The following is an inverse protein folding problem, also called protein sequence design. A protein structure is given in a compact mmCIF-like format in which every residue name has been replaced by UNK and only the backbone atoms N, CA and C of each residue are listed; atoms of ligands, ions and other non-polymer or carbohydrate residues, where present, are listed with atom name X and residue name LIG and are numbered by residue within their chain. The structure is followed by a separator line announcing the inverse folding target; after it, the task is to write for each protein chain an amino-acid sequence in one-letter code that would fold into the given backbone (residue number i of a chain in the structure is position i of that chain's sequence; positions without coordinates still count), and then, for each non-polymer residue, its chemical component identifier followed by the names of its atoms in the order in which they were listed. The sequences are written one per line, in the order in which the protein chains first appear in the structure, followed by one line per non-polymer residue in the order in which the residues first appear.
data_IF_662779480718
#
_entry.id   IF_662779480718
#
_cell.length_a   1.000
_cell.length_b   1.000
_cell.length_c   1.000
_cell.angle_alpha   90.00
_cell.angle_beta   90.00
_cell.angle_gamma   90.00
#
_symmetry.space_group_name_H-M   'P 1'
#
loop_
_entity.id
_entity.type
_entity.pdbx_description
1 polymer ?
#
# COMPACT_ATOMS: atom_id res chain seq x y z
N UNK A 1 -45.82 -52.19 24.66
CA UNK A 1 -45.73 -53.44 24.54
C UNK A 1 -44.69 -54.16 23.62
N UNK A 2 -43.80 -54.83 23.99
CA UNK A 2 -42.98 -55.86 24.19
C UNK A 2 -41.65 -55.20 24.07
N UNK A 3 -41.01 -55.26 25.04
CA UNK A 3 -39.65 -55.59 25.10
C UNK A 3 -39.43 -57.16 25.27
N UNK A 4 -38.64 -57.90 25.64
CA UNK A 4 -37.34 -58.09 25.13
C UNK A 4 -36.43 -59.14 25.05
N UNK A 5 -35.31 -59.40 24.71
CA UNK A 5 -34.53 -60.26 25.10
C UNK A 5 -32.79 -60.45 24.71
N UNK A 6 -31.75 -61.15 25.60
CA UNK A 6 -30.74 -61.24 25.19
C UNK A 6 -30.24 -62.51 24.94
N UNK A 7 -28.68 -62.90 24.49
CA UNK A 7 -28.16 -64.15 25.06
C UNK A 7 -26.69 -64.19 23.91
N UNK A 8 -25.52 -64.41 24.63
CA UNK A 8 -25.05 -65.03 25.24
C UNK A 8 -24.14 -64.63 25.34
N UNK A 9 -22.80 -65.01 26.44
CA UNK A 9 -21.34 -64.93 26.43
C UNK A 9 -20.57 -66.66 26.04
N UNK A 10 -19.84 -66.47 25.22
CA UNK A 10 -19.41 -68.03 25.13
C UNK A 10 -17.86 -67.56 25.09
N UNK A 11 -17.02 -68.21 26.44
CA UNK A 11 -15.56 -67.85 26.46
C UNK A 11 -14.73 -68.74 26.03
N UNK A 12 -13.56 -68.36 25.65
CA UNK A 12 -12.89 -69.51 25.16
C UNK A 12 -11.22 -69.47 25.67
N UNK A 13 -10.93 -70.38 26.33
CA UNK A 13 -9.54 -69.83 27.21
C UNK A 13 -8.28 -70.65 26.45
N UNK A 14 -7.40 -69.63 26.22
CA UNK A 14 -5.59 -70.28 25.92
C UNK A 14 -5.26 -70.71 24.97
N UNK A 15 -4.23 -70.30 24.61
CA UNK A 15 -3.10 -70.44 23.92
C UNK A 15 -1.65 -69.83 24.24
N UNK A 16 -0.70 -70.13 25.23
CA UNK A 16 0.42 -69.46 25.50
C UNK A 16 1.41 -69.97 24.18
N UNK A 17 1.73 -68.96 23.25
CA UNK A 17 3.01 -69.44 21.96
C UNK A 17 3.93 -68.63 23.17
N UNK A 18 5.12 -68.58 23.54
CA UNK A 18 6.11 -68.07 23.57
C UNK A 18 6.73 -67.68 22.08
N UNK A 19 7.06 -66.22 21.27
CA UNK A 19 8.04 -65.59 20.41
C UNK A 19 8.44 -64.84 21.43
N UNK A 20 9.60 -64.85 20.55
CA UNK A 20 11.03 -64.72 20.85
C UNK A 20 11.00 -62.19 20.96
N UNK A 21 11.53 -61.81 21.59
CA UNK A 21 11.67 -60.43 21.60
C UNK A 21 13.09 -60.72 20.15
N UNK A 22 11.95 -60.56 18.92
CA UNK A 22 13.37 -59.31 18.12
C UNK A 22 12.73 -57.90 18.23
N UNK A 23 13.95 -57.30 18.84
CA UNK A 23 13.41 -55.77 18.73
C UNK A 23 14.24 -55.49 17.34
N UNK A 24 12.82 -55.46 16.81
CA UNK A 24 13.02 -54.47 15.59
C UNK A 24 12.89 -52.66 15.90
N UNK A 25 13.65 -52.61 15.20
CA UNK A 25 13.75 -50.72 15.07
C UNK A 25 12.61 -50.21 14.68
N UNK A 26 11.82 -49.82 15.08
CA UNK A 26 10.87 -48.95 14.60
C UNK A 26 11.29 -47.72 14.19
N UNK A 27 10.17 -48.12 12.39
CA UNK A 27 11.02 -46.68 11.66
C UNK A 27 10.69 -45.56 12.16
N UNK A 28 11.64 -45.16 12.05
CA UNK A 28 11.78 -43.30 12.68
C UNK A 28 10.23 -43.06 12.13
N UNK A 29 9.61 -42.11 12.81
CA UNK A 29 8.59 -41.84 12.48
C UNK A 29 9.14 -40.37 11.40
N UNK A 30 8.44 -40.37 10.66
CA UNK A 30 8.87 -39.43 9.65
C UNK A 30 8.73 -37.81 10.54
N UNK A 31 9.35 -37.29 10.69
CA UNK A 31 9.10 -35.91 11.58
C UNK A 31 8.65 -34.94 10.59
N UNK A 32 7.48 -35.06 10.95
CA UNK A 32 6.73 -34.06 9.52
C UNK A 32 7.49 -32.94 9.38
N UNK A 33 7.08 -32.00 7.97
CA UNK A 33 8.11 -30.68 7.89
C UNK A 33 7.59 -29.71 8.15
N UNK A 34 8.26 -29.03 9.07
CA UNK A 34 7.94 -27.84 9.83
C UNK A 34 7.84 -26.92 8.85
N UNK A 35 5.86 -26.34 9.26
CA UNK A 35 5.47 -25.12 8.57
C UNK A 35 5.99 -23.80 8.66
N UNK A 36 5.99 -22.87 8.01
CA UNK A 36 5.96 -21.51 8.01
C UNK A 36 4.54 -20.86 7.33
N UNK A 37 4.15 -20.62 7.70
CA UNK A 37 2.75 -20.07 7.46
C UNK A 37 2.98 -18.33 6.87
N UNK A 38 2.55 -17.41 5.75
CA UNK A 38 2.69 -16.54 5.02
C UNK A 38 1.28 -15.84 4.37
N UNK A 39 0.93 -15.04 5.30
CA UNK A 39 -0.45 -14.38 4.92
C UNK A 39 -0.31 -12.63 4.13
N UNK A 40 -1.05 -13.08 2.79
CA UNK A 40 -0.63 -11.83 1.73
C UNK A 40 -2.08 -11.75 0.88
N UNK A 41 -2.17 -10.58 0.60
CA UNK A 41 -3.16 -10.13 -0.20
C UNK A 41 -3.43 -10.62 -1.63
N UNK A 42 -4.29 -11.53 -1.52
CA UNK A 42 -4.60 -12.28 -3.24
C UNK A 42 -4.78 -11.70 -3.99
N UNK A 43 -5.88 -10.01 -4.20
CA UNK A 43 -5.65 -9.00 -5.48
C UNK A 43 -5.08 -7.93 -4.72
N UNK A 44 -4.21 -7.48 -5.84
CA UNK A 44 -4.09 -6.21 -6.04
C UNK A 44 -4.98 -5.71 -6.90
N UNK A 45 -5.25 -3.81 -6.40
CA UNK A 45 -6.23 -3.51 -6.72
C UNK A 45 -6.10 -3.36 -9.40
N UNK A 46 -4.91 -4.31 -9.22
CA UNK A 46 -4.79 -4.25 -10.81
C UNK A 46 -5.14 -5.43 -11.41
N UNK A 47 -5.05 -6.69 -10.45
CA UNK A 47 -4.63 -8.07 -10.75
C UNK A 47 -4.60 -8.55 -11.68
N UNK A 48 -3.93 -8.78 -11.82
CA UNK A 48 -3.02 -9.71 -12.45
C UNK A 48 -3.11 -10.97 -11.28
N UNK A 49 -4.15 -11.60 -11.15
CA UNK A 49 -4.01 -12.51 -9.78
C UNK A 49 -3.32 -13.48 -10.07
N UNK A 50 -2.98 -14.10 -11.23
CA UNK A 50 -2.71 -15.03 -11.98
C UNK A 50 -0.75 -14.37 -11.63
N UNK A 51 -0.31 -13.47 -11.60
CA UNK A 51 1.12 -12.77 -11.82
C UNK A 51 1.52 -12.54 -10.43
N UNK A 52 0.50 -12.20 -9.22
CA UNK A 52 0.89 -12.68 -7.82
C UNK A 52 0.47 -13.30 -7.19
N UNK A 53 -0.31 -14.69 -7.58
CA UNK A 53 -0.02 -16.33 -7.38
C UNK A 53 1.24 -16.40 -7.93
N UNK A 54 1.82 -15.90 -9.23
CA UNK A 54 2.80 -17.36 -9.80
C UNK A 54 4.34 -16.57 -8.58
N UNK A 55 4.11 -15.09 -8.51
CA UNK A 55 4.85 -14.93 -7.75
C UNK A 55 4.89 -15.67 -6.35
N UNK A 56 4.40 -15.46 -5.40
CA UNK A 56 4.02 -16.08 -4.23
C UNK A 56 4.46 -17.91 -4.48
N UNK A 57 3.98 -18.14 -5.47
CA UNK A 57 4.37 -19.95 -5.47
C UNK A 57 5.89 -20.18 -6.05
N UNK A 58 6.50 -19.20 -6.57
CA UNK A 58 7.67 -19.01 -6.79
C UNK A 58 8.32 -18.99 -5.90
N UNK A 59 8.50 -17.80 -4.57
CA UNK A 59 9.00 -17.53 -3.31
C UNK A 59 8.72 -19.06 -2.75
N UNK A 60 7.63 -19.32 -2.35
CA UNK A 60 7.51 -20.91 -1.70
C UNK A 60 8.43 -21.75 -2.55
N UNK A 61 8.19 -21.93 -3.58
CA UNK A 61 9.23 -23.08 -4.43
C UNK A 61 10.88 -22.81 -4.15
N UNK A 62 11.40 -21.84 -4.28
CA UNK A 62 12.38 -21.29 -3.76
C UNK A 62 12.96 -21.46 -2.24
N UNK A 63 12.25 -21.04 -1.53
CA UNK A 63 12.50 -21.23 0.26
C UNK A 63 12.49 -22.71 0.11
N UNK A 64 11.15 -23.74 -0.09
CA UNK A 64 11.14 -24.95 0.00
C UNK A 64 12.40 -25.66 -0.63
N UNK A 65 13.22 -25.58 -1.66
CA UNK A 65 14.40 -26.01 -2.37
C UNK A 65 15.51 -25.73 -1.40
N UNK A 66 15.79 -24.44 -0.85
CA UNK A 66 16.65 -24.41 0.22
C UNK A 66 16.42 -24.63 1.03
N UNK A 67 15.13 -25.55 1.73
CA UNK A 67 14.74 -25.90 3.26
C UNK A 67 13.58 -27.39 2.75
N UNK A 68 14.41 -28.06 2.76
CA UNK A 68 13.48 -29.23 2.16
C UNK A 68 12.75 -29.90 3.32
N UNK A 69 13.37 -29.94 4.90
CA UNK A 69 12.34 -29.86 5.58
C UNK A 69 11.01 -29.00 6.28
N UNK A 70 11.01 -28.31 5.14
CA UNK A 70 9.80 -27.16 5.22
C UNK A 70 9.00 -26.78 4.26
N UNK A 71 7.77 -26.40 4.68
CA UNK A 71 6.87 -26.42 3.78
C UNK A 71 6.26 -24.91 3.54
N UNK A 72 5.89 -24.13 3.30
CA UNK A 72 5.56 -22.88 3.04
C UNK A 72 3.96 -23.24 3.00
N UNK A 73 3.10 -22.53 4.14
CA UNK A 73 1.72 -22.38 4.12
C UNK A 73 0.95 -20.90 3.17
N UNK A 74 0.72 -21.04 2.00
CA UNK A 74 0.14 -19.55 1.68
C UNK A 74 -1.26 -19.62 2.23
N UNK A 75 -1.28 -18.58 2.82
CA UNK A 75 -2.31 -17.86 3.38
C UNK A 75 -3.16 -16.71 2.66
N UNK A 76 -4.12 -17.14 1.61
CA UNK A 76 -4.21 -15.69 0.25
C UNK A 76 -5.48 -15.02 1.25
N UNK A 77 -5.73 -14.09 1.37
CA UNK A 77 -6.32 -12.90 2.01
C UNK A 77 -7.06 -12.26 0.97
N UNK A 78 -8.52 -12.50 0.36
CA UNK A 78 -9.03 -11.68 -1.02
C UNK A 78 -10.19 -10.42 -0.01
N UNK A 79 -10.46 -9.85 -1.40
CA UNK A 79 -10.77 -8.50 -1.08
C UNK A 79 -10.24 -7.07 -1.09
N UNK A 80 -10.82 -6.49 -1.08
CA UNK A 80 -10.00 -4.80 -1.50
C UNK A 80 -8.94 -4.61 0.11
N UNK A 81 -8.48 -3.42 0.03
CA UNK A 81 -7.46 -2.67 0.61
C UNK A 81 -7.67 -2.98 2.45
N UNK A 82 -8.60 -2.58 2.10
CA UNK A 82 -9.50 -2.48 3.67
C UNK A 82 -10.05 -4.13 4.37
N UNK A 83 -10.49 -4.63 3.46
CA UNK A 83 -10.78 -6.51 3.71
C UNK A 83 -9.41 -6.93 4.27
N UNK A 84 -8.15 -6.42 3.42
CA UNK A 84 -6.70 -7.37 3.81
C UNK A 84 -6.50 -7.15 4.91
N UNK A 85 -6.70 -5.74 5.84
CA UNK A 85 -6.35 -5.36 6.92
C UNK A 85 -6.81 -5.58 8.17
N UNK A 86 -8.36 -5.42 7.78
CA UNK A 86 -9.61 -6.42 9.07
C UNK A 86 -9.50 -7.62 8.98
N UNK A 87 -8.86 -8.80 7.64
CA UNK A 87 -9.02 -10.08 8.01
C UNK A 87 -7.48 -10.42 8.92
N UNK A 88 -6.45 -9.64 8.52
CA UNK A 88 -5.36 -9.59 9.03
C UNK A 88 -5.35 -9.45 10.80
N UNK A 89 -5.83 -8.10 11.29
CA UNK A 89 -6.27 -7.73 12.56
C UNK A 89 -6.60 -9.23 12.97
N UNK A 90 -8.05 -9.88 12.43
CA UNK A 90 -8.71 -10.86 13.30
C UNK A 90 -7.52 -12.10 13.38
N UNK A 91 -7.04 -11.79 12.27
CA UNK A 91 -6.20 -13.77 12.63
C UNK A 91 -5.22 -13.51 13.68
N UNK A 92 -4.58 -12.15 13.80
CA UNK A 92 -3.38 -11.44 15.04
C UNK A 92 -4.08 -12.10 16.17
N UNK A 93 -5.51 -11.25 16.26
CA UNK A 93 -6.04 -11.92 17.36
C UNK A 93 -5.89 -12.74 18.28
N UNK A 94 -5.44 -14.42 18.09
CA UNK A 94 -4.90 -15.36 18.77
C UNK A 94 -3.99 -15.90 17.93
N UNK A 95 -2.72 -16.15 18.66
CA UNK A 95 -1.61 -17.20 18.41
C UNK A 95 -1.81 -18.63 17.38
N UNK A 96 -3.22 -18.73 17.82
CA UNK A 96 -3.50 -20.14 16.73
C UNK A 96 -3.86 -19.66 15.56
N UNK A 97 -3.93 -18.75 14.81
CA UNK A 97 -4.35 -18.32 14.02
C UNK A 97 -3.75 -16.75 12.95
N UNK A 98 -2.39 -16.35 14.05
CA UNK A 98 -1.60 -15.62 13.78
C UNK A 98 -0.62 -16.49 12.50
N UNK A 99 -0.47 -15.57 11.37
CA UNK A 99 0.48 -16.17 10.35
C UNK A 99 2.02 -16.05 10.96
N UNK A 100 3.26 -17.21 10.46
CA UNK A 100 4.44 -16.71 10.71
C UNK A 100 4.98 -15.29 10.17
N UNK A 101 4.62 -14.97 8.72
CA UNK A 101 4.97 -14.18 7.92
C UNK A 101 3.46 -13.47 7.76
N UNK A 102 3.55 -12.55 7.42
CA UNK A 102 2.44 -11.37 6.86
C UNK A 102 3.01 -10.22 6.29
N UNK A 103 2.27 -9.92 5.03
CA UNK A 103 2.53 -8.83 4.19
C UNK A 103 1.61 -7.65 4.81
N UNK A 104 1.59 -6.96 5.31
CA UNK A 104 0.54 -6.09 5.98
C UNK A 104 0.63 -4.53 5.26
N UNK A 105 -0.20 -4.05 5.15
CA UNK A 105 0.06 -2.44 4.89
C UNK A 105 0.62 -1.28 5.91
N UNK A 106 1.46 -0.55 5.51
CA UNK A 106 2.51 0.36 6.32
C UNK A 106 1.45 1.40 6.82
N UNK A 107 0.42 2.18 6.77
CA UNK A 107 -0.03 2.56 7.82
C UNK A 107 -0.60 1.68 9.24
N UNK A 108 -0.68 0.56 9.20
CA UNK A 108 -1.45 -0.05 10.09
C UNK A 108 -0.24 -1.36 11.30
N UNK A 109 1.53 -0.67 10.34
CA UNK A 109 2.11 -1.32 11.20
C UNK A 109 2.11 -1.05 12.85
N UNK A 110 2.31 0.57 13.14
CA UNK A 110 2.25 1.07 14.57
C UNK A 110 1.37 0.55 15.11
N UNK A 111 -0.10 0.11 15.19
CA UNK A 111 -1.13 -0.50 15.80
C UNK A 111 -1.00 -2.12 16.02
N UNK A 112 -0.36 -2.74 14.71
CA UNK A 112 0.51 -3.92 15.06
C UNK A 112 1.02 -4.31 16.16
N UNK A 113 2.21 -3.42 16.15
CA UNK A 113 3.22 -3.43 16.55
C UNK A 113 2.84 -2.99 17.91
N UNK A 114 2.52 -1.93 18.62
CA UNK A 114 1.90 -1.41 19.96
C UNK A 114 0.98 -2.65 20.34
N UNK A 115 -0.04 -3.15 20.09
CA UNK A 115 -0.81 -4.71 20.16
C UNK A 115 0.03 -5.87 20.28
N UNK A 116 1.34 -5.68 20.38
CA UNK A 116 2.27 -6.99 20.57
C UNK A 116 2.13 -8.09 19.61
N UNK A 117 1.96 -7.56 18.42
CA UNK A 117 1.24 -8.81 17.76
C UNK A 117 2.89 -9.29 16.98
N UNK A 118 3.97 -8.18 16.51
CA UNK A 118 4.93 -8.22 15.78
C UNK A 118 6.17 -8.55 16.98
N UNK A 119 7.10 -9.25 15.64
CA UNK A 119 8.25 -9.57 16.50
C UNK A 119 9.60 -8.29 16.08
N UNK A 120 10.33 -7.50 16.51
CA UNK A 120 10.98 -6.98 16.43
C UNK A 120 12.03 -7.10 15.54
N UNK A 121 12.62 -6.81 14.51
CA UNK A 121 13.30 -7.44 13.11
C UNK A 121 14.96 -7.00 13.67
N UNK A 122 15.44 -6.06 14.36
CA UNK A 122 16.81 -5.20 14.33
C UNK A 122 17.62 -6.11 14.79
N UNK A 123 17.70 -7.39 15.25
CA UNK A 123 18.48 -8.45 15.41
C UNK A 123 18.86 -9.17 14.09
N UNK A 124 18.26 -9.02 13.09
CA UNK A 124 17.83 -9.51 11.78
C UNK A 124 19.07 -8.66 10.62
N UNK A 125 18.57 -7.49 10.68
CA UNK A 125 18.70 -6.26 9.81
C UNK A 125 20.48 -6.06 9.00
N UNK A 126 20.81 -6.53 10.48
CA UNK A 126 22.56 -6.10 9.71
C UNK A 126 23.42 -6.97 9.48
N UNK A 127 22.38 -8.40 9.31
CA UNK A 127 23.24 -9.63 8.79
C UNK A 127 22.75 -9.39 6.87
N UNK A 128 21.87 -8.45 6.34
CA UNK A 128 21.21 -8.54 5.07
C UNK A 128 22.18 -7.54 4.10
N UNK A 129 22.33 -8.07 3.17
CA UNK A 129 23.46 -6.99 1.60
C UNK A 129 22.06 -5.81 1.42
N UNK A 130 21.14 -6.02 1.70
CA UNK A 130 19.79 -5.23 0.93
C UNK A 130 19.24 -3.77 1.50
N UNK A 131 19.54 -4.11 2.94
CA UNK A 131 19.02 -3.30 3.96
C UNK A 131 19.29 -2.06 4.14
N UNK A 132 20.89 -2.01 3.90
CA UNK A 132 21.28 -0.55 3.80
C UNK A 132 21.28 -0.01 2.84
N UNK A 133 20.85 -0.41 1.41
CA UNK A 133 20.30 -0.05 0.42
C UNK A 133 18.82 0.98 0.48
N UNK A 134 18.23 0.69 1.25
CA UNK A 134 16.85 1.08 1.29
C UNK A 134 17.33 2.66 1.76
N UNK A 135 16.68 3.56 1.01
CA UNK A 135 16.90 5.05 1.61
C UNK A 135 15.92 5.07 3.23
N UNK A 136 16.42 6.14 3.82
CA UNK A 136 16.08 6.67 5.34
C UNK A 136 14.71 6.46 5.65
N UNK A 137 14.11 7.65 4.22
CA UNK A 137 12.56 7.24 5.11
C UNK A 137 11.85 5.71 4.78
N UNK A 138 12.35 4.87 3.93
CA UNK A 138 11.79 3.27 3.76
C UNK A 138 12.04 2.56 5.24
N UNK A 139 13.62 3.04 5.23
CA UNK A 139 13.80 2.65 6.61
C UNK A 139 13.01 2.77 7.77
N UNK A 140 12.81 3.82 8.03
CA UNK A 140 11.69 4.71 8.86
C UNK A 140 10.01 3.99 9.19
N UNK A 141 9.79 3.18 7.73
CA UNK A 141 8.40 3.02 7.46
C UNK A 141 7.68 1.94 9.14
N UNK A 142 9.14 0.43 8.72
CA UNK A 142 8.99 0.05 9.97
C UNK A 142 9.26 0.05 11.21
N UNK A 143 8.97 1.46 11.53
CA UNK A 143 9.96 2.29 13.31
C UNK A 143 8.66 1.90 13.49
N UNK A 144 8.55 1.47 15.06
CA UNK A 144 7.80 1.72 15.94
C UNK A 144 8.24 2.15 17.44
N UNK A 145 7.96 3.21 18.20
CA UNK A 145 8.82 3.25 19.25
C UNK A 145 10.74 2.81 19.58
N UNK A 146 11.49 3.12 18.62
CA UNK A 146 12.77 2.92 18.20
C UNK A 146 13.37 1.63 17.47
N UNK A 147 11.96 0.64 17.66
CA UNK A 147 12.49 -0.85 16.78
C UNK A 147 11.96 -1.00 15.56
N UNK A 148 12.44 -1.71 14.61
CA UNK A 148 12.00 -2.29 13.66
C UNK A 148 11.24 -3.50 13.94
N UNK A 149 9.73 -3.09 12.85
CA UNK A 149 8.78 -4.42 13.33
C UNK A 149 8.59 -4.52 11.63
N UNK A 150 8.66 -4.10 10.39
CA UNK A 150 8.82 -4.10 9.43
C UNK A 150 9.36 -3.68 8.19
N UNK A 151 9.26 -4.80 6.92
CA UNK A 151 10.39 -4.30 5.98
C UNK A 151 9.53 -4.25 5.00
N UNK A 152 9.78 -2.82 3.85
CA UNK A 152 9.42 -2.98 3.05
C UNK A 152 9.51 -3.97 1.97
N UNK A 153 8.19 -4.41 1.28
CA UNK A 153 8.75 -5.38 0.44
C UNK A 153 8.66 -5.10 -1.24
N UNK A 154 7.64 -3.88 -1.72
CA UNK A 154 7.61 -2.71 -2.22
C UNK A 154 6.50 -1.61 -2.29
N UNK A 155 6.94 -0.32 -2.49
CA UNK A 155 6.50 1.05 -2.44
C UNK A 155 5.87 1.06 -3.36
N UNK A 156 4.35 2.12 -3.16
CA UNK A 156 3.93 2.88 -3.85
C UNK A 156 4.43 4.21 -3.51
N UNK A 157 4.51 5.21 -5.01
CA UNK A 157 4.84 6.35 -5.19
C UNK A 157 3.18 7.24 -5.81
N UNK A 158 3.60 8.53 -5.65
CA UNK A 158 2.32 9.43 -7.01
C UNK A 158 3.13 9.82 -7.39
N UNK A 159 2.62 10.19 -8.93
CA UNK A 159 3.05 11.30 -10.25
C UNK A 159 1.87 11.96 -10.62
N UNK A 160 2.08 12.60 -11.41
CA UNK A 160 1.12 13.61 -12.40
C UNK A 160 1.46 12.89 -13.57
N UNK A 161 0.47 12.64 -14.45
CA UNK A 161 -0.17 12.12 -15.16
C UNK A 161 -1.11 13.52 -16.18
N UNK A 162 -0.44 13.00 -17.78
CA UNK A 162 -1.14 14.15 -17.93
C UNK A 162 -1.25 13.79 -19.67
N UNK A 163 -2.40 14.40 -20.22
CA UNK A 163 -2.77 13.79 -21.96
C UNK A 163 -2.06 14.86 -22.79
N UNK A 164 -1.24 14.22 -23.65
CA UNK A 164 0.27 15.10 -24.36
C UNK A 164 -0.92 16.07 -25.11
N UNK A 165 -2.13 15.09 -26.28
CA UNK A 165 -2.69 15.54 -26.79
C UNK A 165 -3.45 16.74 -26.68
N UNK A 166 -4.40 16.97 -25.71
CA UNK A 166 -5.27 17.82 -25.18
C UNK A 166 -4.50 19.20 -24.87
N UNK A 167 -2.94 18.48 -24.51
CA UNK A 167 -2.15 19.59 -23.87
C UNK A 167 -2.00 20.78 -24.74
N UNK A 168 -1.18 19.92 -25.83
CA UNK A 168 -1.18 20.25 -27.31
C UNK A 168 -2.29 21.15 -28.02
N UNK A 169 -3.36 20.75 -27.83
CA UNK A 169 -5.32 20.75 -28.25
C UNK A 169 -4.94 22.39 -27.43
N UNK A 170 -4.44 22.57 -26.41
CA UNK A 170 -5.05 23.49 -25.99
C UNK A 170 -4.54 25.12 -26.02
N UNK A 171 -2.41 24.52 -26.11
CA UNK A 171 -1.06 25.43 -26.48
C UNK A 171 -0.53 25.49 -25.42
N UNK A 172 -0.79 24.14 -24.38
CA UNK A 172 0.20 23.89 -23.05
C UNK A 172 1.99 23.08 -23.51
N UNK A 173 2.54 23.44 -23.08
CA UNK A 173 3.82 22.44 -23.74
C UNK A 173 3.93 21.47 -23.07
N UNK A 174 4.37 20.69 -23.96
CA UNK A 174 4.90 19.33 -24.31
C UNK A 174 6.08 19.13 -24.85
N UNK A 175 7.10 18.46 -23.76
CA UNK A 175 6.87 17.71 -22.54
C UNK A 175 6.24 18.96 -21.65
N UNK A 176 5.31 18.76 -20.39
CA UNK A 176 4.78 19.97 -19.30
C UNK A 176 5.81 19.21 -18.50
N UNK A 177 6.23 20.57 -17.48
CA UNK A 177 7.23 20.53 -16.09
C UNK A 177 6.35 21.50 -15.12
N UNK A 178 5.58 21.46 -14.63
CA UNK A 178 5.10 21.93 -13.51
C UNK A 178 6.00 22.50 -12.65
N UNK A 179 6.18 24.01 -12.17
CA UNK A 179 7.56 23.86 -10.79
C UNK A 179 6.47 24.38 -9.73
N UNK A 180 5.15 24.27 -9.87
CA UNK A 180 4.77 24.42 -8.60
C UNK A 180 2.83 24.03 -8.14
N UNK A 181 2.42 24.31 -7.46
CA UNK A 181 0.70 23.93 -7.78
C UNK A 181 0.00 24.43 -8.63
N UNK A 182 0.44 26.16 -8.34
CA UNK A 182 -0.41 26.81 -9.26
C UNK A 182 -0.40 26.79 -11.01
N UNK A 183 0.83 26.17 -11.23
CA UNK A 183 1.00 25.83 -12.60
C UNK A 183 0.28 24.72 -13.15
N UNK A 184 -0.29 23.83 -12.18
CA UNK A 184 -1.48 22.88 -11.86
C UNK A 184 -2.42 22.94 -12.38
N UNK A 185 -3.39 24.35 -11.87
CA UNK A 185 -4.42 24.88 -11.84
C UNK A 185 -4.16 25.70 -12.52
N UNK A 186 -3.46 26.13 -13.46
CA UNK A 186 -3.24 27.22 -14.59
C UNK A 186 -3.45 25.55 -16.15
N UNK A 187 -3.12 24.83 -16.08
CA UNK A 187 -3.24 24.13 -16.96
C UNK A 187 -5.03 23.59 -17.10
N UNK A 188 -5.24 22.91 -15.70
CA UNK A 188 -6.34 22.80 -15.46
C UNK A 188 -7.65 23.50 -16.25
N UNK A 189 -7.63 24.86 -16.02
CA UNK A 189 -8.26 26.04 -16.08
C UNK A 189 -8.15 26.19 -17.79
N UNK A 190 -6.96 26.06 -18.24
CA UNK A 190 -7.19 26.26 -20.14
C UNK A 190 -7.62 25.11 -20.30
N UNK A 191 -7.76 23.39 -19.75
CA UNK A 191 -8.31 22.45 -20.20
C UNK A 191 -9.61 23.01 -20.10
N UNK A 192 -10.45 23.13 -18.83
CA UNK A 192 -11.76 23.03 -18.97
C UNK A 192 -12.17 24.79 -19.45
N UNK A 193 -11.33 25.43 -20.27
CA UNK A 193 -12.08 26.60 -20.56
C UNK A 193 -12.22 26.02 -22.51
N UNK A 194 -11.09 25.49 -23.00
CA UNK A 194 -11.25 25.17 -24.21
C UNK A 194 -11.62 23.55 -24.84
N UNK A 195 -11.32 22.34 -23.72
CA UNK A 195 -12.00 21.43 -24.03
C UNK A 195 -13.13 20.80 -22.90
N UNK A 196 -14.96 21.24 -23.52
CA UNK A 196 -15.82 21.06 -22.87
C UNK A 196 -16.38 19.51 -23.19
N UNK A 197 -16.34 18.99 -21.75
CA UNK A 197 -16.56 17.49 -21.72
C UNK A 197 -15.78 16.72 -21.23
N UNK A 198 -14.40 17.54 -21.05
CA UNK A 198 -12.75 16.97 -20.20
C UNK A 198 -13.09 16.78 -19.11
N UNK A 199 -12.61 16.15 -18.60
CA UNK A 199 -12.28 16.35 -16.74
C UNK A 199 -10.71 17.09 -16.63
N UNK A 200 -10.84 18.07 -16.29
CA UNK A 200 -9.56 18.87 -16.03
C UNK A 200 -8.23 18.25 -15.54
N UNK A 201 -9.14 17.83 -14.04
CA UNK A 201 -8.11 17.29 -13.18
C UNK A 201 -8.45 16.36 -12.76
N UNK A 202 -8.19 14.81 -12.37
CA UNK A 202 -8.22 14.29 -11.15
C UNK A 202 -7.70 14.06 -10.37
N UNK A 203 -8.47 14.44 -9.33
CA UNK A 203 -7.98 14.36 -7.58
C UNK A 203 -8.44 13.51 -6.89
N UNK A 204 -8.61 12.81 -5.95
CA UNK A 204 -9.24 11.81 -5.29
C UNK A 204 -9.83 12.15 -4.12
N UNK A 205 -10.99 12.00 -3.49
CA UNK A 205 -11.73 12.89 -2.99
C UNK A 205 -12.69 11.67 -2.09
N UNK A 206 -12.54 12.15 -0.77
CA UNK A 206 -14.20 11.39 0.14
C UNK A 206 -13.29 10.26 0.35
N UNK A 207 -14.16 9.23 1.65
CA UNK A 207 -14.13 8.02 2.02
C UNK A 207 -14.28 6.82 1.02
N UNK A 208 -14.75 7.07 -0.14
CA UNK A 208 -14.85 5.41 -0.45
C UNK A 208 -13.63 4.68 -1.24
N UNK A 209 -12.75 5.32 -1.08
CA UNK A 209 -11.49 4.62 -1.72
C UNK A 209 -10.25 4.06 -0.31
N UNK A 210 -10.88 4.67 0.82
CA UNK A 210 -10.10 4.42 2.21
C UNK A 210 -8.97 5.38 2.34
N UNK A 211 -7.90 4.70 3.11
CA UNK A 211 -6.56 5.33 3.13
C UNK A 211 -5.66 5.64 1.50
N UNK A 212 -6.07 4.93 0.71
CA UNK A 212 -5.51 4.94 -0.27
C UNK A 212 -6.25 6.16 -1.35
N UNK A 213 -7.15 6.72 -0.91
CA UNK A 213 -7.46 8.29 -1.50
C UNK A 213 -6.93 9.19 -1.33
N UNK A 214 -6.08 9.04 -0.10
CA UNK A 214 -5.35 9.80 0.44
C UNK A 214 -3.69 9.89 0.17
N UNK A 215 -3.48 8.92 0.09
CA UNK A 215 -1.79 8.21 -0.66
C UNK A 215 -1.82 9.27 -1.97
N UNK A 216 -2.87 8.76 -2.62
CA UNK A 216 -2.67 9.26 -4.34
C UNK A 216 -3.66 10.65 -4.61
N UNK A 217 -3.51 11.49 -3.29
CA UNK A 217 -4.80 12.73 -3.22
C UNK A 217 -3.84 13.66 -2.38
N UNK A 218 -4.88 14.01 -1.49
CA UNK A 218 -4.56 14.62 -0.45
C UNK A 218 -2.84 14.89 0.41
N UNK A 219 -2.87 13.85 0.67
CA UNK A 219 -1.53 12.91 0.73
C UNK A 219 0.08 13.69 0.52
N UNK A 220 -0.50 13.43 -0.98
CA UNK A 220 1.09 14.20 -1.76
C UNK A 220 0.95 15.37 -1.73
N UNK A 221 -0.23 16.53 -1.95
CA UNK A 221 -0.30 17.61 -1.48
C UNK A 221 0.25 18.39 0.10
N UNK A 222 -0.26 17.30 0.66
CA UNK A 222 0.15 18.07 2.12
C UNK A 222 1.71 17.71 2.17
N UNK A 223 2.29 16.42 1.57
CA UNK A 223 3.50 16.33 1.55
C UNK A 223 4.50 17.31 0.83
N UNK A 224 4.18 18.09 0.31
CA UNK A 224 4.69 18.87 -0.76
C UNK A 224 4.26 20.54 -0.14
N UNK A 225 3.26 20.45 1.04
CA UNK A 225 3.03 21.97 1.27
C UNK A 225 4.00 22.46 2.27
N UNK A 226 3.81 23.83 2.76
CA UNK A 226 4.78 24.18 3.67
C UNK A 226 5.05 23.79 5.37
N UNK A 227 4.07 23.10 5.54
CA UNK A 227 4.22 22.45 6.57
C UNK A 227 3.58 20.48 7.05
N UNK A 228 4.28 19.92 6.10
CA UNK A 228 3.80 18.29 5.74
C UNK A 228 3.40 17.70 7.54
N UNK A 229 3.23 18.63 8.65
CA UNK A 229 2.76 16.96 9.80
C UNK A 229 1.94 16.99 9.93
N UNK A 230 1.58 15.42 9.86
CA UNK A 230 0.48 14.51 10.43
C UNK A 230 0.47 14.64 11.46
N UNK A 231 1.47 14.18 12.65
CA UNK A 231 1.74 13.81 13.80
C UNK A 231 2.51 14.24 14.55
N UNK A 232 2.67 14.78 15.40
CA UNK A 232 4.17 15.52 16.02
C UNK A 232 4.57 14.97 17.01
N UNK A 233 5.75 14.22 16.84
CA UNK A 233 6.56 13.13 17.58
C UNK A 233 7.37 13.62 18.51
N UNK A 234 7.21 14.90 19.11
CA UNK A 234 7.50 15.78 20.20
C UNK A 234 6.55 15.66 20.90
N UNK A 235 5.36 16.02 21.05
CA UNK A 235 4.02 16.13 21.74
C UNK A 235 3.57 15.11 21.48
N UNK A 236 3.80 14.07 20.43
CA UNK A 236 2.69 12.54 20.46
C UNK A 236 1.40 12.92 19.80
N UNK A 237 0.97 14.17 19.41
CA UNK A 237 -0.29 14.35 19.18
C UNK A 237 -0.43 14.67 17.51
N UNK A 238 -1.52 14.33 16.84
CA UNK A 238 -2.08 14.21 15.53
C UNK A 238 -2.74 15.55 15.30
N UNK A 239 -2.50 16.16 14.41
CA UNK A 239 -2.57 17.73 13.57
C UNK A 239 -3.62 17.64 12.88
N UNK A 240 -4.78 18.53 13.38
CA UNK A 240 -5.92 18.44 13.16
C UNK A 240 -6.28 19.80 12.19
N UNK A 241 -5.19 20.66 12.41
CA UNK A 241 -5.62 22.31 12.04
C UNK A 241 -3.85 22.72 11.65
N UNK A 242 -3.29 23.04 10.67
CA UNK A 242 -1.61 23.81 10.20
C UNK A 242 -2.06 24.52 9.24
N UNK A 243 -0.76 25.38 8.87
CA UNK A 243 -0.85 25.92 7.22
C UNK A 243 -1.07 25.04 6.36
N UNK A 244 -0.39 23.68 6.44
CA UNK A 244 -0.02 22.78 4.99
C UNK A 244 -1.35 21.75 4.86
N UNK A 245 -2.11 21.91 5.93
CA UNK A 245 -3.58 21.00 5.96
C UNK A 245 -4.57 22.12 5.03
N UNK A 246 -4.23 23.39 5.94
CA UNK A 246 -4.99 24.74 4.80
C UNK A 246 -4.90 24.80 3.38
N UNK A 247 -3.38 24.62 3.23
CA UNK A 247 -3.07 24.95 1.85
C UNK A 247 -3.68 23.70 0.22
N UNK A 248 -3.36 22.35 1.47
CA UNK A 248 -3.94 21.23 0.35
C UNK A 248 -5.51 21.30 1.03
N UNK A 249 -6.43 21.78 1.41
CA UNK A 249 -7.76 21.69 1.33
C UNK A 249 -8.09 23.17 0.45
N UNK A 250 -6.99 24.26 0.70
CA UNK A 250 -7.55 25.20 -0.57
C UNK A 250 -7.32 24.39 -1.88
N UNK A 251 -6.53 23.84 -2.20
CA UNK A 251 -6.38 22.95 -3.53
C UNK A 251 -7.60 22.49 -4.21
N UNK A 252 -7.93 21.87 -3.02
CA UNK A 252 -8.97 21.06 -3.27
C UNK A 252 -10.49 22.02 -3.71
N UNK A 253 -10.23 23.18 -2.53
CA UNK A 253 -11.55 24.23 -2.68
C UNK A 253 -11.52 24.29 -4.29
N UNK A 254 -9.99 25.13 -4.89
CA UNK A 254 -9.86 25.56 -5.94
C UNK A 254 -10.22 24.49 -7.19
N UNK A 255 -10.06 22.99 -7.27
CA UNK A 255 -10.37 22.37 -8.06
C UNK A 255 -11.94 22.21 -8.35
N UNK A 256 -12.69 21.42 -7.24
CA UNK A 256 -14.09 21.05 -7.20
C UNK A 256 -14.92 22.60 -7.20
N UNK A 257 -14.36 23.93 -6.61
CA UNK A 257 -15.30 25.38 -6.24
C UNK A 257 -15.24 25.84 -8.35
N UNK A 258 -14.39 25.77 -8.56
CA UNK A 258 -14.18 26.06 -9.81
C UNK A 258 -15.06 24.42 -10.95
N UNK A 259 -15.52 23.95 -10.56
CA UNK A 259 -15.66 22.63 -11.59
C UNK A 259 -14.99 22.04 -12.16
N UNK A 260 -13.53 21.55 -11.89
CA UNK A 260 -12.78 21.09 -12.58
C UNK A 260 -12.20 19.88 -12.57
N UNK A 261 -12.88 19.06 -11.01
CA UNK A 261 -12.31 17.82 -11.12
C UNK A 261 -13.43 16.96 -11.29
N UNK A 262 -13.21 15.72 -10.40
CA UNK A 262 -14.27 14.30 -11.01
C UNK A 262 -15.50 14.85 -10.79
N UNK A 263 -16.63 13.86 -11.37
CA UNK A 263 -17.70 13.72 -10.85
C UNK A 263 -18.16 13.01 -9.15
N UNK A 264 -19.12 13.50 -8.66
CA UNK A 264 -18.93 12.80 -7.21
C UNK A 264 -19.40 11.41 -7.37
N UNK A 265 -20.33 10.87 -8.23
CA UNK A 265 -20.40 9.15 -8.64
C UNK A 265 -19.22 8.30 -9.26
N UNK A 266 -18.40 9.11 -9.41
CA UNK A 266 -16.94 8.41 -9.89
C UNK A 266 -15.91 8.58 -8.81
N UNK A 267 -16.17 9.65 -7.72
CA UNK A 267 -15.04 9.77 -6.66
C UNK A 267 -15.49 9.27 -5.67
N UNK A 268 -16.87 9.05 -5.47
CA UNK A 268 -17.39 7.86 -4.50
C UNK A 268 -17.85 6.35 -4.77
N UNK A 269 -17.59 5.51 -5.52
CA UNK A 269 -16.96 4.86 -6.06
C UNK A 269 -15.65 4.44 -5.31
N UNK A 270 -15.92 2.69 -5.18
CA UNK A 270 -14.99 2.01 -4.66
C UNK A 270 -13.81 1.85 -5.35
N UNK A 271 -14.10 2.43 -6.89
CA UNK A 271 -12.94 2.27 -7.84
C UNK A 271 -12.52 3.72 -8.19
N UNK A 272 -12.99 4.58 -7.68
CA UNK A 272 -12.01 5.94 -7.50
C UNK A 272 -10.70 5.88 -8.05
N UNK A 273 -10.01 5.32 -7.32
CA UNK A 273 -8.94 5.00 -8.00
C UNK A 273 -8.07 4.50 -9.13
N UNK A 274 -9.05 3.70 -9.62
CA UNK A 274 -8.89 3.28 -10.80
C UNK A 274 -9.54 3.77 -12.02
N UNK A 275 -10.56 4.56 -11.94
CA UNK A 275 -11.31 4.73 -12.75
C UNK A 275 -10.71 5.78 -14.10
N UNK A 276 -9.45 6.66 -13.31
CA UNK A 276 -8.49 7.82 -14.71
C UNK A 276 -7.84 6.57 -15.31
N UNK A 277 -7.04 5.64 -14.57
CA UNK A 277 -6.76 4.97 -16.03
C UNK A 277 -7.57 4.90 -17.01
N UNK A 278 -8.31 4.29 -17.31
CA UNK A 278 -9.56 3.97 -18.17
C UNK A 278 -9.98 5.38 -18.97
N UNK A 279 -10.24 6.60 -18.14
CA UNK A 279 -10.08 7.82 -18.56
C UNK A 279 -9.20 8.54 -19.53
N UNK A 280 -7.97 8.58 -19.04
CA UNK A 280 -6.63 8.82 -19.76
C UNK A 280 -6.77 7.95 -21.52
N UNK A 281 -6.88 6.77 -21.35
CA UNK A 281 -6.82 5.87 -22.52
C UNK A 281 -8.26 6.87 -23.37
N UNK A 282 -9.25 7.21 -22.67
CA UNK A 282 -10.45 7.26 -23.56
C UNK A 282 -10.16 8.51 -23.96
N UNK A 283 -9.07 9.57 -23.38
CA UNK A 283 -8.98 11.06 -23.48
C UNK A 283 -10.29 11.77 -23.34
N UNK A 284 -10.75 11.27 -22.03
CA UNK A 284 -11.63 12.08 -21.24
C UNK A 284 -11.06 12.54 -19.95
N UNK A 285 -9.81 12.58 -19.57
CA UNK A 285 -9.27 13.04 -18.06
C UNK A 285 -8.19 13.63 -18.86
N UNK A 286 -7.80 15.31 -18.20
CA UNK A 286 -6.58 15.62 -18.89
C UNK A 286 -5.46 15.61 -17.65
N UNK A 287 -5.39 15.65 -16.77
CA UNK A 287 -4.25 15.69 -15.93
C UNK A 287 -4.28 14.44 -14.58
N UNK A 288 -4.08 13.33 -13.58
CA UNK A 288 -4.38 13.04 -13.16
C UNK A 288 -3.41 12.89 -11.96
N UNK A 289 -3.77 13.06 -10.73
CA UNK A 289 -2.88 12.22 -9.43
C UNK A 289 -3.05 10.97 -9.25
N UNK A 290 -2.12 10.34 -10.09
CA UNK A 290 -2.16 8.76 -9.97
C UNK A 290 -1.37 8.37 -9.41
N UNK A 291 -1.17 7.04 -8.92
CA UNK A 291 -0.22 6.07 -8.32
C UNK A 291 0.96 5.66 -9.76
N UNK A 292 2.01 5.23 -8.92
CA UNK A 292 3.46 4.59 -10.05
C UNK A 292 3.01 3.47 -10.92
N UNK A 293 1.37 2.72 -10.17
CA UNK A 293 1.59 1.15 -10.98
C UNK A 293 0.60 1.58 -12.18
N UNK A 294 0.34 2.87 -12.88
CA UNK A 294 -0.45 3.16 -13.97
C UNK A 294 0.30 2.87 -15.23
N UNK A 295 1.18 3.28 -15.26
CA UNK A 295 2.30 2.36 -16.02
C UNK A 295 2.41 1.03 -16.48
N UNK A 296 2.46 0.44 -15.23
CA UNK A 296 2.39 -0.88 -15.75
C UNK A 296 0.96 -1.57 -16.04
N UNK A 297 -0.04 -1.29 -15.32
CA UNK A 297 -1.16 -1.74 -16.02
C UNK A 297 -1.36 -1.62 -17.57
N UNK A 298 -0.77 -0.48 -18.09
CA UNK A 298 -0.73 -0.24 -19.52
C UNK A 298 -0.02 -1.13 -20.47
N UNK A 299 0.50 -1.80 -19.97
CA UNK A 299 1.71 -2.60 -20.49
C UNK A 299 0.89 -3.88 -20.81
N UNK A 300 1.76 -5.02 -21.81
CA UNK A 300 0.83 -5.98 -22.07
C UNK A 300 1.28 -7.00 -21.37
N UNK A 301 2.18 -7.01 -20.66
CA UNK A 301 2.16 -8.15 -19.40
C UNK A 301 0.49 -8.41 -18.47
N UNK A 302 0.56 -6.91 -17.92
CA UNK A 302 -0.61 -6.75 -16.55
C UNK A 302 -1.73 -6.31 -17.82
N UNK A 303 -1.82 -5.39 -18.85
CA UNK A 303 -2.96 -5.22 -19.81
C UNK A 303 -4.12 -5.15 -18.74
N UNK A 304 -4.38 -4.04 -17.95
CA UNK A 304 -5.34 -3.52 -16.96
C UNK A 304 -5.73 -2.31 -16.55
N UNK A 305 -6.10 -1.03 -18.15
CA UNK A 305 -6.35 -1.56 -19.30
C UNK A 305 -4.77 -2.10 -19.82
N UNK A 306 -5.09 -2.70 -21.12
CA UNK A 306 -4.31 -2.43 -22.14
C UNK A 306 -4.12 -1.22 -22.78
N UNK A 307 -2.61 -0.43 -22.66
CA UNK A 307 -2.62 0.41 -23.34
C UNK A 307 -1.09 0.88 -24.28
N UNK A 308 -0.75 -0.01 -25.19
CA UNK A 308 0.47 -0.32 -26.19
C UNK A 308 0.87 1.24 -26.38
N UNK A 309 0.14 1.99 -26.67
CA UNK A 309 0.97 3.87 -26.88
C UNK A 309 0.26 4.36 -26.03
N UNK A 310 0.63 3.93 -24.78
CA UNK A 310 0.51 4.87 -23.65
C UNK A 310 1.30 6.03 -23.52
N UNK A 311 2.73 5.54 -23.73
CA UNK A 311 3.94 6.55 -23.66
C UNK A 311 3.74 7.88 -25.19
N UNK A 312 3.01 7.59 -25.71
CA UNK A 312 3.05 8.71 -26.79
C UNK A 312 1.52 9.83 -26.36
N UNK A 313 0.70 9.28 -25.71
CA UNK A 313 -0.18 10.11 -25.34
C UNK A 313 -0.14 10.28 -23.68
N UNK A 314 -0.07 9.66 -22.71
CA UNK A 314 0.30 10.08 -21.48
C UNK A 314 1.55 9.91 -20.80
N UNK A 315 1.84 11.82 -20.76
CA UNK A 315 2.92 12.25 -20.28
C UNK A 315 2.98 11.87 -18.64
N UNK A 316 4.13 11.97 -17.70
CA UNK A 316 4.15 11.55 -16.52
C UNK A 316 5.57 12.55 -16.23
N UNK A 317 4.59 13.34 -14.78
CA UNK A 317 6.03 13.82 -14.27
C UNK A 317 5.72 13.92 -12.84
N UNK A 318 6.96 14.59 -11.76
CA UNK A 318 6.63 14.10 -10.22
C UNK A 318 5.64 15.74 -10.10
N UNK A 319 4.61 15.09 -9.10
CA UNK A 319 4.55 16.24 -8.13
C UNK A 319 4.89 17.23 -7.65
N UNK A 320 5.01 18.76 -8.22
CA UNK A 320 5.71 19.77 -7.29
C UNK A 320 5.26 19.91 -6.10
N UNK A 321 6.21 20.73 -5.44
CA UNK A 321 5.60 21.30 -3.87
C UNK A 321 5.04 22.55 -4.44
N UNK A 322 4.42 23.50 -3.86
CA UNK A 322 3.64 24.18 -3.34
C UNK A 322 4.07 25.00 -4.44
N UNK A 323 5.15 25.78 -3.46
CA UNK A 323 5.89 27.26 -4.15
C UNK A 323 7.14 26.84 -5.36
N UNK A 324 7.39 25.62 -5.83
CA UNK A 324 8.72 24.82 -6.49
C UNK A 324 9.81 24.85 -5.41
N UNK A 325 9.54 24.99 -3.88
CA UNK A 325 10.78 24.73 -2.75
C UNK A 325 11.35 23.48 -2.95
N UNK A 326 12.65 23.37 -2.70
CA UNK A 326 13.31 21.69 -2.75
C UNK A 326 12.55 21.01 -1.69
N UNK A 327 12.63 20.14 -1.72
CA UNK A 327 13.07 19.14 -3.17
C UNK A 327 12.56 19.29 -4.31
N UNK A 328 11.43 20.31 -4.89
CA UNK A 328 10.89 20.32 -5.88
C UNK A 328 10.19 19.48 -6.51
N UNK A 329 9.39 18.20 -5.93
CA UNK A 329 9.31 17.34 -6.17
C UNK A 329 8.31 16.49 -4.42
N UNK A 330 7.11 16.57 -4.68
CA UNK A 330 6.44 15.56 -3.29
C UNK A 330 5.76 14.26 -3.92
N UNK A 331 5.85 13.41 -3.30
CA UNK A 331 5.08 12.09 -2.96
C UNK A 331 4.80 11.27 -1.24
N UNK A 332 3.56 11.01 -1.56
CA UNK A 332 3.60 9.63 -0.18
C UNK A 332 4.41 8.54 -0.68
N UNK A 333 5.30 8.14 0.46
CA UNK A 333 5.60 6.86 -0.16
C UNK A 333 4.71 5.87 1.28
N UNK A 334 4.52 4.71 0.56
CA UNK A 334 4.06 3.24 1.55
C UNK A 334 3.65 2.70 0.55
N UNK A 335 3.32 1.25 0.93
CA UNK A 335 3.14 0.37 0.20
C UNK A 335 2.60 -0.88 1.39
N UNK A 336 3.14 -2.05 0.91
CA UNK A 336 3.19 -3.39 1.53
C UNK A 336 4.38 -3.79 2.37
N UNK A 337 3.76 -4.30 3.23
CA UNK A 337 5.63 -4.43 4.74
C UNK A 337 5.66 -6.26 5.09
N UNK A 338 7.09 -6.18 5.02
CA UNK A 338 6.20 -7.68 5.74
C UNK A 338 6.92 -7.53 7.24
N UNK A 339 5.80 -8.64 8.06
CA UNK A 339 6.11 -8.76 9.10
C UNK A 339 6.59 -10.34 9.95
N UNK A 340 7.41 -10.41 10.78
CA UNK A 340 7.06 -11.33 11.22
C UNK A 340 6.06 -11.50 12.85
N UNK A 341 5.81 -12.34 12.77
CA UNK A 341 4.65 -12.71 14.27
C UNK A 341 5.46 -12.75 15.66
N UNK A 342 5.24 -12.27 16.63
CA UNK A 342 5.41 -12.62 18.01
C UNK A 342 5.16 -13.69 18.26
N UNK A 343 4.36 -14.52 17.57
CA UNK A 343 3.73 -15.27 18.08
C UNK A 343 4.09 -17.08 17.23
N UNK A 344 4.82 -16.36 16.13
CA UNK A 344 5.79 -17.55 15.48
C UNK A 344 6.75 -18.70 16.24
N UNK A 345 6.51 -19.61 16.21
CA UNK A 345 7.29 -20.68 17.06
C UNK A 345 8.60 -21.05 15.86
N UNK A 346 8.93 -20.26 14.81
CA UNK A 346 10.13 -20.78 13.84
C UNK A 346 10.66 -19.28 13.29
N UNK A 347 10.57 -18.20 14.21
CA UNK A 347 10.93 -16.97 13.81
C UNK A 347 12.49 -16.88 13.31
N UNK A 348 13.32 -17.75 13.51
CA UNK A 348 14.41 -17.68 11.94
C UNK A 348 13.71 -18.02 10.68
N UNK A 349 13.56 -19.09 10.14
CA UNK A 349 12.78 -19.53 9.41
C UNK A 349 11.40 -18.34 8.67
N UNK A 350 11.15 -17.98 9.56
CA UNK A 350 10.43 -17.02 9.10
C UNK A 350 10.76 -15.54 8.91
N UNK A 351 12.01 -15.21 9.17
CA UNK A 351 12.96 -14.51 8.78
C UNK A 351 13.63 -14.83 7.57
N UNK A 352 13.94 -15.94 7.60
CA UNK A 352 14.59 -16.28 6.11
C UNK A 352 13.57 -16.28 4.92
N UNK A 353 12.53 -16.15 5.17
CA UNK A 353 11.54 -16.52 4.22
C UNK A 353 11.56 -14.75 3.23
N UNK A 354 11.13 -13.64 4.60
CA UNK A 354 11.58 -12.97 4.51
C UNK A 354 12.61 -11.96 4.17
N UNK A 355 14.18 -12.32 3.80
CA UNK A 355 15.04 -12.27 3.24
C UNK A 355 15.43 -12.74 2.13
N UNK A 356 15.22 -13.90 1.85
CA UNK A 356 14.75 -14.43 0.69
C UNK A 356 13.68 -13.27 -0.33
N UNK A 357 12.88 -13.01 0.06
CA UNK A 357 11.55 -12.37 -0.04
C UNK A 357 12.67 -10.50 -0.82
N UNK A 358 13.16 -10.77 -0.32
CA UNK A 358 14.22 -8.82 -0.66
C UNK A 358 15.23 -9.15 -1.02
N UNK A 359 15.42 -10.06 -2.07
CA UNK A 359 16.86 -10.37 -3.17
C UNK A 359 16.12 -9.30 -3.88
N UNK A 360 17.29 -8.81 -4.94
CA UNK A 360 16.95 -8.33 -6.16
C UNK A 360 15.77 -8.76 -7.29
N UNK A 361 16.21 -10.23 -7.26
CA UNK A 361 15.10 -10.94 -8.27
C UNK A 361 13.98 -10.67 -7.74
N UNK A 362 13.66 -11.43 -6.83
CA UNK A 362 12.27 -11.14 -6.04
C UNK A 362 11.76 -9.81 -6.24
N UNK A 363 12.47 -8.28 -5.83
CA UNK A 363 11.96 -6.90 -5.66
C UNK A 363 11.63 -6.86 -7.10
N UNK A 364 12.36 -7.00 -7.89
CA UNK A 364 11.74 -6.46 -9.37
C UNK A 364 10.99 -7.51 -9.97
N UNK A 365 10.96 -8.31 -9.62
CA UNK A 365 9.84 -9.26 -9.82
C UNK A 365 8.42 -8.78 -9.13
N UNK A 366 8.33 -8.75 -8.37
CA UNK A 366 7.28 -8.33 -7.48
C UNK A 366 6.76 -6.94 -7.58
N UNK A 367 8.18 -6.12 -7.95
CA UNK A 367 7.29 -4.80 -8.74
C UNK A 367 7.02 -4.94 -9.70
N UNK A 368 7.57 -5.76 -10.82
CA UNK A 368 6.62 -5.44 -12.42
C UNK A 368 5.46 -6.31 -12.19
N UNK A 369 5.48 -6.92 -11.36
CA UNK A 369 4.36 -8.29 -11.24
C UNK A 369 2.74 -7.65 -10.70
N UNK A 370 3.42 -6.85 -9.42
CA UNK A 370 2.14 -5.99 -8.46
C UNK A 370 2.16 -4.90 -8.54
N UNK A 371 2.54 -4.31 -9.81
CA UNK A 371 2.50 -2.53 -10.02
C UNK A 371 3.64 -1.85 -8.39
N UNK A 372 4.43 -2.71 -7.73
CA UNK A 372 5.57 -1.63 -6.84
C UNK A 372 6.62 -0.60 -7.39
N UNK A 373 6.84 -0.38 -6.81
CA UNK A 373 8.38 0.35 -7.02
C UNK A 373 9.43 -0.25 -5.90
N UNK A 374 10.53 -0.91 -6.00
CA UNK A 374 11.61 -1.70 -5.29
C UNK A 374 12.03 -0.96 -4.18
N UNK A 375 12.00 -1.15 -3.22
CA UNK A 375 12.24 -0.27 -1.91
C UNK A 375 13.94 -0.02 -2.01
N UNK A 376 14.98 -0.74 -2.58
CA UNK A 376 16.34 -0.18 -2.77
C UNK A 376 16.37 0.68 -3.80
N UNK A 377 17.55 1.50 -3.50
CA UNK A 377 17.90 3.11 -4.17
C UNK A 377 18.79 2.35 -5.51
N UNK A 378 19.05 0.78 -5.31
CA UNK A 378 19.53 0.39 -6.48
C UNK A 378 18.80 -0.29 -7.70
N UNK A 379 17.82 -0.89 -7.01
CA UNK A 379 16.83 -1.97 -7.43
C UNK A 379 15.74 -1.13 -8.57
N UNK A 380 15.66 0.35 -7.80
CA UNK A 380 14.72 1.14 -8.34
C UNK A 380 15.36 1.56 -9.64
N UNK A 381 16.65 1.47 -10.32
CA UNK A 381 17.10 2.09 -11.21
C UNK A 381 18.20 0.82 -12.15
N UNK A 382 17.19 -0.09 -11.69
CA UNK A 382 17.70 -1.20 -12.57
C UNK A 382 17.05 -1.68 -14.08
N UNK A 383 17.77 -1.75 -14.93
CA UNK A 383 17.25 -1.75 -16.39
C UNK A 383 15.71 -2.53 -16.56
N UNK A 384 15.48 -3.80 -15.75
CA UNK A 384 14.57 -4.49 -15.75
C UNK A 384 13.43 -3.94 -15.02
N UNK A 385 13.55 -2.83 -14.39
CA UNK A 385 12.24 -2.08 -13.79
C UNK A 385 11.93 -1.32 -14.37
N UNK A 386 12.79 -0.46 -14.40
CA UNK A 386 13.46 1.37 -15.76
C UNK A 386 12.25 1.04 -16.81
N UNK A 387 12.69 -0.14 -17.22
CA UNK A 387 12.63 -0.47 -18.99
C UNK A 387 10.72 -1.24 -18.73
N UNK A 388 10.32 -1.98 -17.91
CA UNK A 388 9.38 -2.42 -18.00
C UNK A 388 8.04 -1.42 -18.29
N UNK A 389 7.73 -0.10 -17.65
CA UNK A 389 7.16 0.48 -17.88
C UNK A 389 7.58 1.86 -18.10
N UNK A 390 8.35 2.16 -19.06
CA UNK A 390 8.91 3.32 -19.60
C UNK A 390 8.02 4.08 -20.08
N UNK A 391 8.10 5.33 -20.02
CA UNK A 391 8.87 6.22 -18.96
C UNK A 391 8.75 6.22 -17.63
N UNK A 392 7.25 5.58 -17.25
CA UNK A 392 6.35 5.97 -15.86
C UNK A 392 7.61 5.53 -14.89
N UNK A 393 7.83 4.20 -14.60
CA UNK A 393 9.01 3.78 -13.53
C UNK A 393 10.39 4.44 -13.80
N UNK A 394 10.75 5.51 -14.56
CA UNK A 394 11.57 6.08 -14.20
C UNK A 394 11.59 7.58 -13.64
N UNK A 395 10.22 7.87 -13.23
CA UNK A 395 10.10 9.32 -12.29
C UNK A 395 9.73 8.34 -10.75
N UNK A 396 9.65 7.17 -10.74
CA UNK A 396 9.20 6.50 -9.32
C UNK A 396 10.91 6.96 -8.73
N UNK A 397 12.24 6.26 -9.64
CA UNK A 397 13.15 6.54 -9.22
C UNK A 397 13.90 8.03 -8.85
N UNK A 398 13.02 9.13 -9.25
CA UNK A 398 13.33 10.02 -8.94
C UNK A 398 12.37 11.04 -7.68
N UNK A 399 11.28 10.47 -7.43
CA UNK A 399 10.58 10.93 -6.50
C UNK A 399 10.50 9.95 -5.07
N UNK A 400 10.72 8.88 -5.56
CA UNK A 400 10.99 7.78 -4.14
C UNK A 400 11.97 8.24 -2.81
N UNK A 401 13.48 8.64 -3.33
CA UNK A 401 14.28 9.34 -2.08
C UNK A 401 13.78 11.11 -1.50
N UNK A 402 12.74 11.50 -1.89
CA UNK A 402 11.83 12.60 -1.18
C UNK A 402 10.62 12.36 -0.92
N UNK A 403 9.95 11.05 -0.83
CA UNK A 403 9.06 10.28 -0.05
C UNK A 403 8.59 10.91 1.17
N UNK A 404 7.31 10.78 1.62
CA UNK A 404 6.63 11.25 2.94
C UNK A 404 6.41 9.70 3.06
N UNK A 405 6.40 9.29 4.74
CA UNK A 405 5.74 8.41 4.92
C UNK A 405 4.40 8.44 5.90
N UNK A 406 3.40 7.82 5.69
CA UNK A 406 1.83 7.75 6.82
C UNK A 406 3.10 7.74 7.98
N UNK A 407 2.34 8.32 9.15
CA UNK A 407 3.03 7.75 11.01
C UNK A 407 2.86 6.87 11.09
N UNK A 408 3.63 5.79 11.65
CA UNK A 408 3.66 4.19 11.91
C UNK A 408 2.99 4.41 13.40
N UNK A 409 2.36 5.54 13.46
CA UNK A 409 1.55 5.46 15.01
C UNK A 409 -0.17 5.02 15.17
N UNK A 410 -0.43 4.43 16.69
CA UNK A 410 -1.48 4.39 16.14
C UNK A 410 -2.87 5.43 16.50
N UNK A 411 -3.46 5.00 15.16
CA UNK A 411 -4.91 5.57 15.09
C UNK A 411 -4.76 6.62 14.08
N UNK A 412 -3.56 6.30 13.00
CA UNK A 412 -3.31 6.98 11.91
C UNK A 412 -4.60 7.13 10.98
N UNK A 413 -5.55 5.61 10.65
CA UNK A 413 -6.37 5.80 10.38
C UNK A 413 -7.85 6.77 10.58
N UNK A 414 -7.65 7.12 11.89
CA UNK A 414 -8.81 7.57 12.24
C UNK A 414 -8.53 9.35 11.73
N UNK A 415 -7.08 9.52 11.84
CA UNK A 415 -6.66 10.81 11.38
C UNK A 415 -6.70 10.99 9.92
N UNK A 416 -6.72 10.24 9.13
CA UNK A 416 -6.72 9.95 7.56
C UNK A 416 -7.74 9.90 7.34
N UNK A 417 -9.19 9.44 7.81
CA UNK A 417 -10.48 9.09 7.86
C UNK A 417 -11.28 10.91 7.89
N UNK A 418 -10.63 11.54 8.67
CA UNK A 418 -11.01 12.76 9.06
C UNK A 418 -10.72 13.50 7.84
N UNK A 419 -9.57 13.54 7.19
CA UNK A 419 -9.11 13.94 6.02
C UNK A 419 -10.07 14.29 4.75
N UNK A 420 -10.37 12.26 5.07
CA UNK A 420 -10.98 11.92 3.52
C UNK A 420 -12.44 12.61 3.50
N UNK A 421 -12.91 12.32 4.39
CA UNK A 421 -14.17 13.51 5.34
C UNK A 421 -14.16 15.01 4.62
N UNK A 422 -13.05 15.59 5.20
CA UNK A 422 -12.73 16.87 4.82
C UNK A 422 -12.97 17.23 3.25
N UNK A 423 -12.17 16.64 2.57
CA UNK A 423 -11.55 16.69 1.14
C UNK A 423 -13.22 16.51 0.25
N UNK A 424 -13.90 15.20 0.63
CA UNK A 424 -15.40 14.85 0.25
C UNK A 424 -16.27 16.14 0.15
N UNK A 425 -16.28 17.01 1.07
CA UNK A 425 -17.06 17.93 1.73
C UNK A 425 -16.97 19.05 0.04
N UNK A 426 -16.12 19.31 -0.05
CA UNK A 426 -15.42 20.13 -1.84
C UNK A 426 -16.72 19.27 -2.85
N UNK A 427 -16.61 18.25 -3.07
CA UNK A 427 -17.25 17.25 -4.16
C UNK A 427 -18.75 17.21 -4.00
N UNK A 428 -19.28 17.24 -2.78
CA UNK A 428 -20.62 16.87 -2.64
C UNK A 428 -20.90 18.81 -2.23
N UNK A 429 -20.25 19.79 -2.27
CA UNK A 429 -20.97 21.54 -1.87
C UNK A 429 -19.66 22.33 -2.11
N UNK A 430 -19.73 22.47 -3.17
CA UNK A 430 -18.48 23.11 -3.82
C UNK A 430 -17.95 24.41 -3.46
N UNK A 431 -18.79 25.03 -2.87
CA UNK A 431 -18.69 26.68 -2.01
C UNK A 431 -18.53 25.93 -0.16
N UNK A 432 -17.89 24.76 0.00
CA UNK A 432 -17.64 24.44 1.20
C UNK A 432 -16.29 25.62 1.26
N UNK A 433 -16.17 26.49 2.48
CA UNK A 433 -14.55 27.18 2.63
C UNK A 433 -13.89 26.45 3.34
N UNK A 434 -12.59 26.58 3.56
CA UNK A 434 -11.04 25.80 3.63
C UNK A 434 -11.53 25.41 5.60
N UNK A 435 -12.19 26.87 6.51
CA UNK A 435 -12.21 26.33 7.54
C UNK A 435 -13.37 25.72 8.04
N UNK A 436 -14.11 25.46 7.14
CA UNK A 436 -15.34 24.61 7.06
C UNK A 436 -14.56 22.76 6.92
N UNK A 437 -13.94 22.80 6.12
CA UNK A 437 -13.42 21.69 5.17
C UNK A 437 -12.49 20.91 7.13
N UNK A 438 -11.81 22.00 7.58
CA UNK A 438 -10.98 22.00 8.94
C UNK A 438 -12.24 21.60 9.77
N UNK A 439 -12.98 22.08 10.63
CA UNK A 439 -14.04 21.97 11.12
C UNK A 439 -14.38 20.55 10.87
N UNK A 440 -15.00 19.81 9.78
CA UNK A 440 -15.20 18.42 9.42
C UNK A 440 -13.69 17.64 9.96
N UNK A 441 -12.75 17.83 9.48
CA UNK A 441 -11.52 16.99 10.11
C UNK A 441 -11.52 16.71 11.36
N UNK A 442 -11.22 18.21 12.08
CA UNK A 442 -11.38 18.11 13.38
C UNK A 442 -12.15 17.31 14.34
N UNK A 443 -13.74 17.76 13.70
CA UNK A 443 -14.86 17.27 14.90
C UNK A 443 -14.83 15.77 14.61
N UNK A 444 -14.65 15.28 13.40
CA UNK A 444 -14.41 13.57 13.18
C UNK A 444 -12.97 12.84 14.20
N UNK A 445 -12.09 13.31 14.21
CA UNK A 445 -10.64 13.17 14.69
C UNK A 445 -11.00 13.69 16.48
N UNK A 446 -11.43 14.47 16.36
CA UNK A 446 -11.96 14.41 18.08
C UNK A 446 -12.77 13.85 18.89
N UNK A 447 -13.78 13.63 17.95
CA UNK A 447 -14.89 12.47 18.73
C UNK A 447 -14.43 11.09 18.40
N UNK A 448 -13.30 10.81 18.15
CA UNK A 448 -12.89 9.53 17.88
C UNK A 448 -11.48 9.50 19.02
N UNK A 449 -10.68 10.81 19.13
CA UNK A 449 -9.28 10.67 20.24
C UNK A 449 -9.96 11.26 21.49
N UNK A 450 -8.90 11.11 22.68
CA UNK A 450 -9.20 12.60 23.27
C UNK A 450 -8.32 13.57 22.82
N UNK A 451 -9.13 14.47 22.97
CA UNK A 451 -8.97 15.68 23.08
C UNK A 451 -7.12 16.27 22.71
N UNK A 452 -6.71 15.50 24.18
CA UNK A 452 -5.15 15.51 24.75
C UNK A 452 -4.34 15.09 23.74
N UNK A 453 -4.52 14.43 22.68
CA UNK A 453 -4.32 13.28 21.46
C UNK A 453 -4.26 14.10 20.43
N UNK A 454 -4.63 15.64 20.34
CA UNK A 454 -4.79 16.64 18.64
C UNK A 454 -4.17 17.72 18.93
N UNK A 455 -3.62 18.07 18.23
CA UNK A 455 -3.53 19.42 18.62
C UNK A 455 -3.63 20.44 17.19
N UNK A 456 -3.34 21.93 16.86
CA UNK A 456 -3.33 22.64 16.31
C UNK A 456 -1.79 23.44 16.27
N UNK A 457 -1.60 23.42 14.86
CA UNK A 457 -0.34 24.13 14.29
C UNK A 457 -0.49 25.31 14.18
N UNK A 458 -0.25 26.50 14.14
CA UNK A 458 0.21 27.71 13.39
C UNK A 458 1.30 28.55 13.01
#
# INVERSE_FOLDING_TARGET
MKSPKPLLLSTVIAGLAAFGLQAGARPAQAAGKTVVSVAYGETYVFDTEDLTKKWWYGIKSQFESAHPDVTVQLVPIGGGYDDIINKLSLLYRSPRTAPDVAQIATPVIGEFASSGYLAPLDGYLPSTSWWAQFPKVIQGEGVYQGKVYAVNTGENDSQLYYNMDMFKKVGLPVPWTPHNWNDILVAARAIKAKLPGVVPIWLNAGTSSGDNGILQGAGNLLAGSDMPTIYDDKTGKWVVDSPGLRETLDFFRSVYGEHMGGQASDLFSPSAVTIPLTLLQQSKVAIVFGSNYYGGNWTKLICSPCWPVAAQVAGVVPIPTIHGQAPNAATTVGGWDLVVSSASKNPKLAWDLVDLMENEENQITAANWAGFVPASQEFVKAPDFVNFAAPYNAVSAQVLPVGVISPSSPNYLIWSHGLQEATGAFVTHPDTTVDAAIGIMSNYVTNQLDPSQVETLK
#
